data_IF_829708624098
#
_entry.id   IF_829708624098
#
_cell.length_a   1.000
_cell.length_b   1.000
_cell.length_c   1.000
_cell.angle_alpha   90.00
_cell.angle_beta   90.00
_cell.angle_gamma   90.00
#
_symmetry.space_group_name_H-M   'P 1'
#
loop_
_entity.id
_entity.type
_entity.pdbx_description
1 polymer ?
#
# COMPACT_ATOMS: atom_id res chain seq x y z
N UNK A 1 31.52 -47.61 -30.53
CA UNK A 1 30.02 -47.01 -30.34
C UNK A 1 29.88 -45.64 -30.49
N UNK A 2 29.27 -45.32 -32.18
CA UNK A 2 29.13 -44.27 -32.90
C UNK A 2 27.62 -43.04 -31.92
N UNK A 3 28.06 -42.00 -32.64
CA UNK A 3 27.23 -40.37 -32.29
C UNK A 3 26.08 -40.45 -33.45
N UNK A 4 24.93 -39.95 -32.76
CA UNK A 4 24.58 -38.23 -33.53
C UNK A 4 23.95 -37.63 -32.91
N UNK A 5 24.21 -36.10 -32.77
CA UNK A 5 23.55 -35.00 -33.04
C UNK A 5 21.83 -35.26 -32.91
N UNK A 6 21.18 -33.94 -32.29
CA UNK A 6 20.07 -33.46 -32.90
C UNK A 6 19.08 -32.61 -31.71
N UNK A 7 19.11 -31.46 -31.97
CA UNK A 7 17.88 -31.05 -30.92
C UNK A 7 17.75 -29.52 -30.27
N UNK A 8 17.78 -28.58 -31.02
CA UNK A 8 17.18 -27.07 -30.64
C UNK A 8 15.36 -27.42 -30.72
N UNK A 9 15.06 -26.89 -29.14
CA UNK A 9 13.97 -26.20 -30.31
C UNK A 9 13.61 -24.51 -29.30
N UNK A 10 13.60 -23.45 -30.06
CA UNK A 10 13.17 -22.22 -29.70
C UNK A 10 12.19 -21.90 -29.26
N UNK A 11 11.51 -21.91 -28.14
CA UNK A 11 10.38 -21.79 -27.27
C UNK A 11 10.89 -20.83 -26.53
N UNK A 12 10.70 -19.44 -26.50
CA UNK A 12 9.21 -18.38 -26.57
C UNK A 12 9.64 -17.56 -25.68
N UNK A 13 9.30 -16.44 -25.82
CA UNK A 13 9.57 -15.33 -24.92
C UNK A 13 8.71 -15.37 -23.95
N UNK A 14 9.21 -15.63 -22.58
CA UNK A 14 8.00 -15.36 -21.63
C UNK A 14 9.16 -14.03 -21.01
N UNK A 15 8.75 -12.52 -21.00
CA UNK A 15 9.54 -11.40 -20.19
C UNK A 15 8.90 -11.90 -18.72
N UNK A 16 10.30 -11.79 -18.19
CA UNK A 16 10.94 -12.19 -16.78
C UNK A 16 9.66 -11.26 -16.29
N UNK A 17 8.54 -10.95 -15.09
CA UNK A 17 8.20 -9.89 -14.73
C UNK A 17 9.67 -9.05 -14.07
N UNK A 18 8.97 -8.24 -14.62
CA UNK A 18 10.41 -7.04 -14.47
C UNK A 18 10.49 -6.73 -13.25
N UNK A 19 11.46 -7.38 -12.85
CA UNK A 19 12.08 -6.83 -11.15
C UNK A 19 12.34 -5.26 -10.96
N UNK A 20 10.70 -4.52 -11.01
CA UNK A 20 10.56 -3.44 -10.55
C UNK A 20 11.24 -3.22 -9.01
N UNK A 21 12.27 -2.20 -9.09
CA UNK A 21 12.85 -2.14 -7.93
C UNK A 21 12.06 -1.73 -6.95
N UNK A 22 11.53 -2.10 -5.90
CA UNK A 22 10.94 -2.44 -4.78
C UNK A 22 11.23 -1.58 -4.56
N UNK A 23 11.16 -0.04 -4.32
CA UNK A 23 10.78 0.14 -3.04
C UNK A 23 10.03 0.28 -2.33
N UNK A 24 10.24 0.01 -0.88
CA UNK A 24 9.48 -1.06 0.06
C UNK A 24 8.51 -1.19 0.07
N UNK A 25 7.77 -2.27 -0.31
CA UNK A 25 6.28 -2.81 -0.65
C UNK A 25 5.43 -2.43 0.35
N UNK A 26 4.49 -1.45 0.43
CA UNK A 26 3.87 -0.89 1.49
C UNK A 26 3.35 -1.89 1.94
N UNK A 27 3.47 -2.46 3.32
CA UNK A 27 2.70 -3.66 4.29
C UNK A 27 1.84 -3.27 4.93
N UNK A 28 0.59 -3.11 4.84
CA UNK A 28 -0.46 -3.13 5.65
C UNK A 28 -0.02 -3.07 6.98
N UNK A 29 -0.69 -2.25 7.92
CA UNK A 29 -0.45 -2.05 9.67
C UNK A 29 -1.32 -1.19 10.14
N UNK A 30 -1.60 -2.33 11.67
CA UNK A 30 -2.68 -1.22 12.48
C UNK A 30 -1.86 0.03 12.74
N UNK A 31 -2.55 1.03 12.92
CA UNK A 31 -2.57 2.66 13.90
C UNK A 31 -3.32 3.00 14.48
N UNK A 32 -3.14 3.82 15.30
CA UNK A 32 -4.12 4.77 16.52
C UNK A 32 -3.07 6.66 16.25
N UNK A 33 -3.92 6.93 16.18
CA UNK A 33 -3.63 8.35 16.37
C UNK A 33 -3.95 9.50 17.38
N UNK A 34 -2.82 10.19 17.84
CA UNK A 34 -2.29 10.83 19.16
C UNK A 34 -3.53 12.06 19.76
N UNK A 35 -4.42 12.59 18.07
CA UNK A 35 -5.23 13.42 18.87
C UNK A 35 -6.09 13.09 17.49
N UNK A 36 -7.33 13.93 17.72
CA UNK A 36 -8.62 13.97 16.46
C UNK A 36 -7.82 14.12 14.79
N UNK A 37 -8.19 13.44 13.94
CA UNK A 37 -7.26 13.60 12.56
C UNK A 37 -8.49 13.29 11.73
N UNK A 38 -8.87 14.66 10.53
CA UNK A 38 -9.51 14.57 9.39
C UNK A 38 -8.71 13.73 8.29
N UNK A 39 -9.65 12.63 8.06
CA UNK A 39 -9.59 11.95 7.15
C UNK A 39 -10.35 11.93 5.78
N UNK A 40 -9.53 12.51 4.71
CA UNK A 40 -10.10 12.88 3.49
C UNK A 40 -10.02 11.80 2.29
N UNK A 41 -11.40 12.52 1.41
CA UNK A 41 -11.58 11.78 0.10
C UNK A 41 -9.97 11.95 -0.47
N UNK A 42 -9.75 10.28 -1.25
CA UNK A 42 -8.29 9.53 -2.02
C UNK A 42 -8.25 10.45 -3.07
N UNK A 43 -9.74 11.39 -3.63
CA UNK A 43 -9.50 11.64 -4.86
C UNK A 43 -8.76 12.93 -5.02
N UNK A 44 -8.33 13.50 -3.66
CA UNK A 44 -7.09 14.98 -4.00
C UNK A 44 -8.17 16.05 -3.41
N UNK A 45 -9.28 15.47 -3.41
CA UNK A 45 -10.22 16.83 -2.69
C UNK A 45 -10.02 17.13 -1.46
N UNK A 46 -10.28 18.15 -0.87
CA UNK A 46 -10.11 18.85 0.62
C UNK A 46 -11.45 18.20 1.14
N UNK A 47 -12.11 17.40 0.38
CA UNK A 47 -13.30 16.71 1.52
C UNK A 47 -13.23 16.26 2.64
N UNK A 48 -13.40 16.40 3.87
CA UNK A 48 -13.59 15.03 5.08
C UNK A 48 -14.42 14.03 4.82
N UNK A 49 -13.80 12.94 4.75
CA UNK A 49 -15.15 12.18 4.51
C UNK A 49 -15.48 11.22 6.46
N UNK A 50 -14.59 11.08 7.13
CA UNK A 50 -14.29 11.03 8.46
C UNK A 50 -13.33 11.16 9.19
N UNK A 51 -13.45 11.46 10.55
CA UNK A 51 -12.14 11.82 11.81
C UNK A 51 -12.02 10.44 12.39
N UNK A 52 -10.80 10.51 12.60
CA UNK A 52 -9.81 9.12 12.99
C UNK A 52 -9.67 9.91 15.06
N UNK A 53 -10.38 9.13 15.57
CA UNK A 53 -10.38 9.21 17.05
C UNK A 53 -9.27 8.72 17.80
N UNK A 54 -8.74 9.15 18.90
CA UNK A 54 -7.33 8.86 19.90
C UNK A 54 -8.49 7.23 20.47
N UNK A 55 -7.60 6.03 20.97
CA UNK A 55 -8.22 4.88 21.35
C UNK A 55 -8.86 4.14 20.25
N UNK A 56 -8.90 4.64 19.06
CA UNK A 56 -9.30 3.21 17.80
C UNK A 56 -8.18 3.35 16.94
N UNK A 57 -8.22 1.80 16.58
CA UNK A 57 -7.44 1.31 15.56
C UNK A 57 -7.69 1.68 14.28
N UNK A 58 -7.37 1.83 13.43
CA UNK A 58 -7.48 1.76 12.10
C UNK A 58 -6.16 1.22 11.20
N UNK A 59 -6.86 0.82 9.71
CA UNK A 59 -5.64 0.03 9.02
C UNK A 59 -4.59 1.23 8.04
N UNK A 60 -3.60 1.14 8.31
CA UNK A 60 -3.15 2.23 6.88
C UNK A 60 -3.19 0.74 5.64
N UNK A 61 -3.51 0.90 4.58
CA UNK A 61 -3.63 0.46 3.43
C UNK A 61 -2.46 1.17 2.35
N UNK A 62 -2.41 2.00 2.30
CA UNK A 62 -1.05 2.65 1.10
C UNK A 62 -0.70 3.83 1.95
N UNK A 63 0.47 4.36 1.22
CA UNK A 63 1.21 5.50 1.49
C UNK A 63 0.79 6.09 0.43
N UNK A 64 0.70 7.70 0.60
CA UNK A 64 0.97 9.03 -0.44
C UNK A 64 1.47 9.89 -0.10
N UNK A 65 2.85 9.98 -0.31
CA UNK A 65 4.18 10.98 0.15
C UNK A 65 4.35 10.82 1.51
N UNK A 66 3.63 12.09 2.61
CA UNK A 66 3.57 12.05 3.67
C UNK A 66 2.22 11.61 4.73
N UNK A 67 1.56 11.13 3.66
CA UNK A 67 -0.09 10.64 3.97
C UNK A 67 0.06 9.54 3.84
N UNK A 68 -0.90 8.67 4.87
CA UNK A 68 -1.48 6.89 4.71
C UNK A 68 -2.69 7.16 4.37
N UNK A 69 -3.00 6.70 3.48
CA UNK A 69 -4.30 5.77 2.90
C UNK A 69 -4.95 4.96 4.20
N UNK A 70 -5.87 5.08 5.15
CA UNK A 70 -6.48 4.85 6.24
C UNK A 70 -7.70 4.16 5.63
N UNK A 71 -8.47 2.77 6.00
CA UNK A 71 -9.12 2.43 6.49
C UNK A 71 -9.84 2.66 7.99
N UNK A 72 -10.72 3.05 7.76
CA UNK A 72 -12.25 2.61 9.19
C UNK A 72 -12.18 1.17 9.04
N UNK A 73 -13.13 1.24 10.14
CA UNK A 73 -13.88 -0.48 10.37
C UNK A 73 -15.25 -0.27 10.10
N UNK A 74 -15.95 1.12 9.97
CA UNK A 74 -16.89 0.98 8.82
C UNK A 74 -16.79 0.72 7.24
N UNK A 75 -15.26 0.37 7.08
CA UNK A 75 -14.64 0.38 5.43
C UNK A 75 -15.21 1.53 4.77
N UNK A 76 -15.24 2.90 5.13
CA UNK A 76 -14.62 4.24 4.90
C UNK A 76 -12.80 4.30 4.48
N UNK A 77 -12.50 4.54 3.68
CA UNK A 77 -11.03 4.89 3.00
C UNK A 77 -10.91 6.14 2.55
N UNK A 78 -9.87 6.83 3.17
CA UNK A 78 -9.38 8.45 2.70
C UNK A 78 -8.43 8.42 3.05
N UNK A 79 -7.92 9.47 2.78
CA UNK A 79 -6.32 10.24 2.49
C UNK A 79 -6.11 10.40 4.34
N UNK A 80 -5.36 10.44 5.32
CA UNK A 80 -4.68 10.97 6.47
C UNK A 80 -3.70 11.09 5.84
N UNK A 81 -3.56 13.15 5.86
CA UNK A 81 -2.06 13.88 5.55
C UNK A 81 -1.42 14.10 6.84
N UNK A 82 -1.61 14.19 8.00
CA UNK A 82 -0.91 14.22 9.29
C UNK A 82 -1.09 12.79 10.10
N UNK A 83 0.32 11.97 9.68
CA UNK A 83 0.86 10.77 10.07
C UNK A 83 1.78 11.11 11.21
N UNK A 84 1.70 12.23 11.53
CA UNK A 84 2.44 12.82 12.75
C UNK A 84 1.96 12.05 14.03
N UNK A 85 3.36 11.56 14.62
CA UNK A 85 3.00 10.63 16.23
C UNK A 85 1.41 9.53 16.63
N UNK A 86 2.16 9.16 14.99
CA UNK A 86 0.84 7.44 14.79
C UNK A 86 1.29 6.45 15.73
N UNK A 87 0.59 5.86 16.67
CA UNK A 87 1.01 4.63 16.97
C UNK A 87 1.08 3.04 16.16
N UNK A 88 2.12 2.41 15.35
CA UNK A 88 1.95 1.91 14.50
C UNK A 88 1.70 0.13 15.61
N UNK A 89 1.30 -0.26 15.03
CA UNK A 89 0.88 -2.12 15.45
C UNK A 89 0.96 -3.28 14.53
#
# INVERSE_FOLDING_TARGET
QPQPYGGQPQQGGAPAPAQQQAGPEFSPFWFAVPAPRALYAEDGSPTQIAELTPGVWYLAVDQRGPGLVAQTQDGRRGLLQDASGIQRG
#
